data_IF_458211682986
#
_entry.id   IF_458211682986
#
_cell.length_a   1.000
_cell.length_b   1.000
_cell.length_c   1.000
_cell.angle_alpha   90.00
_cell.angle_beta   90.00
_cell.angle_gamma   90.00
#
_symmetry.space_group_name_H-M   'P 1'
#
loop_
_entity.id
_entity.type
_entity.pdbx_description
1 polymer ?
#
# COMPACT_ATOMS: atom_id res chain seq x y z
N UNK A 1 15.62 -9.91 12.03
CA UNK A 1 15.03 -9.39 10.92
C UNK A 1 14.10 -10.03 10.37
N UNK A 2 14.59 -11.15 9.75
CA UNK A 2 13.55 -12.27 8.95
C UNK A 2 12.30 -12.57 9.68
N UNK A 3 11.91 -13.04 11.08
CA UNK A 3 11.04 -13.46 11.75
C UNK A 3 9.90 -12.24 11.82
N UNK A 4 10.47 -10.72 11.79
CA UNK A 4 9.81 -9.55 11.81
C UNK A 4 8.97 -9.30 10.47
N UNK A 5 9.74 -9.52 9.57
CA UNK A 5 9.75 -9.22 8.54
C UNK A 5 8.23 -10.69 7.85
N UNK A 6 8.67 -11.89 8.06
CA UNK A 6 7.77 -12.78 8.08
C UNK A 6 6.20 -12.34 8.71
N UNK A 7 6.12 -11.90 9.97
CA UNK A 7 5.03 -10.91 10.56
C UNK A 7 4.59 -10.02 10.07
N UNK A 8 5.51 -8.85 9.48
CA UNK A 8 4.29 -7.86 8.33
C UNK A 8 4.06 -8.32 7.37
N UNK A 9 4.45 -9.93 6.77
CA UNK A 9 3.81 -10.26 5.41
C UNK A 9 2.85 -10.93 6.06
N UNK A 10 2.81 -11.61 6.94
CA UNK A 10 1.42 -12.00 7.52
C UNK A 10 0.62 -11.10 8.00
N UNK A 11 0.52 -9.99 8.51
CA UNK A 11 -0.45 -9.07 9.09
C UNK A 11 -1.00 -8.50 8.01
N UNK A 12 -0.11 -7.98 7.04
CA UNK A 12 -0.59 -7.03 5.94
C UNK A 12 -1.31 -7.87 5.10
N UNK A 13 -1.18 -9.33 4.64
CA UNK A 13 -1.79 -10.49 3.84
C UNK A 13 -3.42 -10.55 4.70
N UNK A 14 -3.06 -10.83 5.88
CA UNK A 14 -4.27 -11.10 6.74
C UNK A 14 -5.47 -10.04 6.86
N UNK A 15 -4.77 -8.32 6.82
CA UNK A 15 -5.66 -7.44 6.75
C UNK A 15 -6.29 -7.33 5.15
N UNK A 16 -5.77 -7.52 4.23
CA UNK A 16 -5.95 -7.51 2.93
C UNK A 16 -7.43 -8.37 2.48
N UNK A 17 -6.92 -9.75 3.01
CA UNK A 17 -8.20 -10.93 3.14
C UNK A 17 -9.24 -10.57 3.75
N UNK A 18 -9.05 -10.07 5.25
CA UNK A 18 -10.19 -9.86 5.52
C UNK A 18 -11.33 -8.50 5.16
N UNK A 19 -11.25 -7.83 4.20
CA UNK A 19 -11.44 -6.24 4.56
C UNK A 19 -11.69 -5.75 3.01
N UNK A 20 -12.47 -7.10 2.09
CA UNK A 20 -12.04 -6.58 0.78
C UNK A 20 -13.52 -5.59 0.21
N UNK A 21 -14.36 -5.17 1.01
CA UNK A 21 -15.20 -4.19 1.03
C UNK A 21 -15.04 -3.00 0.44
N UNK A 22 -13.72 -2.80 2.26
CA UNK A 22 -13.40 -1.34 2.02
C UNK A 22 -12.04 -1.17 1.59
N UNK A 23 -11.98 -0.51 0.67
CA UNK A 23 -10.74 -0.16 -0.38
C UNK A 23 -9.69 0.92 0.13
N UNK A 24 -10.20 1.27 1.36
CA UNK A 24 -9.39 2.24 2.42
C UNK A 24 -8.33 1.22 2.57
N UNK A 25 -8.64 0.20 3.41
CA UNK A 25 -8.30 -1.58 4.18
C UNK A 25 -7.04 -1.98 3.30
N UNK A 26 -7.54 -2.32 1.75
CA UNK A 26 -6.72 -2.68 0.78
C UNK A 26 -5.20 -1.46 0.43
N UNK A 27 -5.82 -0.30 1.19
CA UNK A 27 -4.55 0.67 0.42
C UNK A 27 -3.57 0.51 1.86
N UNK A 28 -4.07 0.27 2.93
CA UNK A 28 -3.79 0.06 4.71
C UNK A 28 -2.48 -0.92 4.85
N UNK A 29 -2.79 -2.07 3.71
CA UNK A 29 -2.36 -3.23 3.58
C UNK A 29 -0.83 -3.09 2.57
N UNK A 30 -0.76 -2.43 1.56
CA UNK A 30 0.11 -1.85 0.95
C UNK A 30 1.20 -1.19 1.54
N UNK A 31 0.64 0.01 1.69
CA UNK A 31 1.98 1.08 3.09
C UNK A 31 2.25 -0.37 3.98
N UNK A 32 1.73 -1.16 4.69
CA UNK A 32 2.51 -2.03 5.54
C UNK A 32 3.53 -3.15 4.88
N UNK A 33 3.24 -3.11 3.96
CA UNK A 33 3.61 -4.16 2.93
C UNK A 33 5.29 -3.49 2.18
N UNK A 34 5.32 -2.03 2.11
CA UNK A 34 6.33 -1.28 1.80
C UNK A 34 6.87 -0.63 2.53
N UNK A 35 6.63 -0.91 4.01
CA UNK A 35 7.41 -0.45 5.25
C UNK A 35 8.15 -1.60 5.74
N UNK A 36 7.59 -2.91 5.37
CA UNK A 36 8.13 -4.18 5.77
C UNK A 36 9.23 -4.48 4.32
N UNK A 37 9.15 -4.34 3.08
CA UNK A 37 10.42 -4.43 2.09
C UNK A 37 11.46 -2.91 2.84
N UNK A 38 10.94 -1.51 3.08
CA UNK A 38 11.99 -0.57 3.46
C UNK A 38 12.72 -1.43 4.55
N UNK A 39 12.51 -2.38 5.80
CA UNK A 39 13.12 -2.83 7.06
C UNK A 39 14.21 -3.47 6.24
N UNK A 40 13.70 -4.90 5.43
CA UNK A 40 14.92 -5.80 4.53
C UNK A 40 16.24 -4.64 3.99
N UNK A 41 15.37 -3.89 3.15
CA UNK A 41 16.54 -3.02 2.54
C UNK A 41 17.63 -2.54 3.12
N UNK A 42 16.80 -1.95 4.11
CA UNK A 42 17.83 -0.50 5.36
C UNK A 42 18.99 -2.03 5.86
N UNK A 43 18.34 -3.06 5.99
CA UNK A 43 19.36 -4.14 6.50
C UNK A 43 20.47 -4.46 6.03
N UNK A 44 20.21 -4.31 4.52
CA UNK A 44 21.31 -4.86 3.43
C UNK A 44 22.05 -3.88 2.96
N UNK A 45 21.45 -2.99 3.16
CA UNK A 45 22.35 -1.45 2.23
C UNK A 45 23.12 -0.88 3.15
N UNK A 46 22.66 -0.75 4.90
CA UNK A 46 23.23 -0.12 5.64
C UNK A 46 24.98 -0.46 5.27
N UNK A 47 25.38 -1.59 5.20
CA UNK A 47 26.36 -2.09 5.28
C UNK A 47 26.68 -1.73 3.75
N UNK A 48 26.71 -1.58 2.95
CA UNK A 48 27.38 -0.83 1.76
C UNK A 48 27.34 0.90 1.89
N UNK A 49 26.76 1.51 2.58
CA UNK A 49 26.60 2.89 2.62
C UNK A 49 25.48 3.56 1.57
N UNK A 50 24.57 2.83 1.60
CA UNK A 50 23.74 2.83 0.19
C UNK A 50 22.80 3.48 0.35
N UNK A 51 22.36 3.82 1.87
CA UNK A 51 21.17 4.64 2.47
C UNK A 51 20.42 5.03 1.89
N UNK A 52 20.63 6.33 0.80
CA UNK A 52 20.48 7.12 0.55
C UNK A 52 19.14 6.71 -1.20
N UNK A 53 19.50 5.48 -1.10
CA UNK A 53 18.61 4.68 -2.03
C UNK A 53 17.50 4.02 -1.18
N UNK A 54 17.52 3.97 -0.22
CA UNK A 54 16.26 3.57 0.74
C UNK A 54 15.56 4.25 1.16
N UNK A 55 15.88 5.86 1.06
CA UNK A 55 15.47 6.98 1.30
C UNK A 55 14.43 7.29 -0.17
N UNK A 56 15.02 7.33 -1.36
CA UNK A 56 14.40 7.34 -2.54
C UNK A 56 13.02 6.30 -2.49
N UNK A 57 13.73 5.14 -2.45
CA UNK A 57 12.19 3.94 -2.22
C UNK A 57 11.27 4.20 -1.37
N UNK A 58 11.54 4.81 -0.50
CA UNK A 58 10.11 5.32 0.84
C UNK A 58 9.13 6.31 0.39
N UNK A 59 10.41 7.37 -0.66
CA UNK A 59 9.30 8.81 -0.95
C UNK A 59 8.07 7.44 -1.93
N UNK A 60 9.64 7.25 -3.09
CA UNK A 60 8.54 6.58 -3.90
C UNK A 60 7.24 5.65 -4.03
N UNK A 61 7.07 5.54 -3.03
CA UNK A 61 6.13 4.34 -2.00
C UNK A 61 5.48 5.16 -1.42
N UNK A 62 5.68 6.42 -0.72
CA UNK A 62 4.43 7.31 -0.27
C UNK A 62 4.04 8.06 -1.43
N UNK A 63 4.25 8.57 -2.14
CA UNK A 63 3.82 9.09 -3.67
C UNK A 63 2.63 7.58 -4.52
N UNK A 64 2.90 6.45 -4.29
CA UNK A 64 2.23 5.64 -4.93
C UNK A 64 0.90 5.18 -3.86
N UNK A 65 0.94 5.42 -2.44
CA UNK A 65 -0.06 5.82 -1.75
C UNK A 65 -0.90 6.67 -1.37
N UNK A 66 -0.33 7.65 -2.18
CA UNK A 66 -1.19 9.23 -2.30
C UNK A 66 -1.86 9.16 -3.47
N UNK A 67 -1.50 8.69 -4.41
CA UNK A 67 -2.19 8.23 -5.61
C UNK A 67 -3.48 7.60 -5.52
N UNK A 68 -3.01 6.23 -4.97
CA UNK A 68 -4.13 5.30 -4.67
C UNK A 68 -5.34 6.20 -3.58
N UNK A 69 -4.93 6.73 -2.77
CA UNK A 69 -5.81 7.87 -1.73
C UNK A 69 -6.28 8.74 -2.80
N UNK A 70 -6.05 9.36 -3.99
CA UNK A 70 -6.45 10.27 -4.43
C UNK A 70 -7.87 9.78 -5.51
N UNK A 71 -7.63 8.84 -6.25
CA UNK A 71 -8.46 7.86 -6.70
C UNK A 71 -9.46 7.50 -5.90
N UNK A 72 -9.26 6.84 -4.95
CA UNK A 72 -10.15 6.55 -3.64
C UNK A 72 -10.75 7.49 -3.61
N UNK A 73 -10.61 8.96 -3.11
CA UNK A 73 -11.64 10.29 -2.79
C UNK A 73 -12.36 10.24 -3.64
N UNK A 74 -11.88 10.28 -5.60
CA UNK A 74 -12.25 10.96 -6.51
C UNK A 74 -14.05 9.93 -6.50
N UNK A 75 -13.44 8.38 -6.42
CA UNK A 75 -14.78 7.83 -6.51
C UNK A 75 -15.50 7.90 -4.91
N UNK A 76 -15.43 8.07 -4.25
CA UNK A 76 -16.39 8.97 -3.07
C UNK A 76 -17.06 9.46 -3.58
N UNK A 77 -16.24 10.71 -4.08
CA UNK A 77 -17.03 11.98 -4.05
C UNK A 77 -18.34 11.70 -5.58
N UNK A 78 -17.49 10.71 -6.19
CA UNK A 78 -18.85 10.21 -7.53
C UNK A 78 -19.81 9.61 -7.14
N UNK A 79 -20.41 8.57 -5.71
CA UNK A 79 -21.33 7.65 -5.31
C UNK A 79 -22.05 8.74 -4.56
N UNK A 80 -21.81 10.16 -4.32
CA UNK A 80 -22.93 10.54 -3.97
C UNK A 80 -23.82 11.50 -4.78
N UNK A 81 -23.72 11.82 -5.92
CA UNK A 81 -24.44 11.92 -7.05
C UNK A 81 -25.33 11.13 -8.39
N UNK A 82 -24.91 10.19 -7.68
CA UNK A 82 -25.68 8.89 -9.06
C UNK A 82 -25.74 7.63 -8.13
N UNK A 83 -26.47 7.16 -7.92
CA UNK A 83 -26.81 5.69 -7.38
C UNK A 83 -26.66 4.78 -8.56
N UNK A 84 -25.45 4.80 -8.86
CA UNK A 84 -24.86 3.39 -9.88
C UNK A 84 -23.61 3.09 -9.67
N UNK A 85 -22.90 2.03 -9.17
CA UNK A 85 -21.82 1.63 -8.89
C UNK A 85 -21.04 1.27 -10.44
N UNK A 86 -20.52 2.86 -10.84
CA UNK A 86 -19.41 2.75 -11.75
C UNK A 86 -18.27 2.11 -12.24
N UNK A 87 -17.51 0.90 -10.92
CA UNK A 87 -17.20 0.40 -10.84
C UNK A 87 -16.89 -1.34 -11.88
N UNK A 88 -18.64 -1.21 -12.16
CA UNK A 88 -18.62 -2.48 -13.21
C UNK A 88 -18.56 -2.19 -15.20
N UNK A 89 -18.05 -0.57 -14.88
CA UNK A 89 -18.24 -0.39 -16.40
C UNK A 89 -16.93 -1.05 -16.91
N UNK A 90 -16.08 -1.40 -16.11
CA UNK A 90 -14.80 -1.57 -16.65
C UNK A 90 -14.67 -3.31 -16.45
N UNK A 91 -15.86 -4.08 -16.44
CA UNK A 91 -15.67 -5.44 -16.70
C UNK A 91 -15.99 -5.00 -18.44
N UNK A 92 -15.08 -5.89 -19.16
CA UNK A 92 -15.15 -6.23 -20.45
C UNK A 92 -16.22 -7.24 -20.30
#
# INVERSE_FOLDING_TARGET
MEAVFWFTIFSACSIIMTEQKHVMSLLMGIEILSIGIYSVMVGVLAYNGAVMFCLVFLTLAVCEAVLGLSILVSIAKGYGKEKSPTFFLLKF
#
